data_IF_989052875161
#
_entry.id   IF_989052875161
#
_cell.length_a   1.000
_cell.length_b   1.000
_cell.length_c   1.000
_cell.angle_alpha   90.00
_cell.angle_beta   90.00
_cell.angle_gamma   90.00
#
_symmetry.space_group_name_H-M   'P 1'
#
loop_
_entity.id
_entity.type
_entity.pdbx_description
1 polymer ?
#
# COMPACT_ATOMS: atom_id res chain seq x y z
N UNK A 1 -9.34 15.01 27.17
CA UNK A 1 -7.83 14.86 26.74
C UNK A 1 -8.82 13.71 25.48
N UNK A 2 -9.01 14.22 24.38
CA UNK A 2 -9.20 13.86 23.03
C UNK A 2 -7.69 13.62 22.25
N UNK A 3 -7.23 12.30 22.27
CA UNK A 3 -6.41 11.74 22.01
C UNK A 3 -6.53 11.87 20.34
N UNK A 4 -5.69 12.86 19.52
CA UNK A 4 -6.13 12.82 17.87
C UNK A 4 -5.06 11.21 17.44
N UNK A 5 -6.18 10.69 16.54
CA UNK A 5 -5.17 9.55 15.91
C UNK A 5 -5.02 10.34 14.73
N UNK A 6 -3.76 10.60 14.88
CA UNK A 6 -2.72 10.81 13.51
C UNK A 6 -2.92 9.85 12.51
N UNK A 7 -3.32 10.16 11.78
CA UNK A 7 -3.30 9.13 10.34
C UNK A 7 -1.75 9.29 9.64
N UNK A 8 -0.64 7.85 9.56
CA UNK A 8 0.16 8.46 9.47
C UNK A 8 0.50 7.86 8.11
N UNK A 9 0.52 8.88 6.80
CA UNK A 9 0.71 8.09 5.21
C UNK A 9 2.10 7.43 5.82
N UNK A 10 2.51 6.12 5.04
CA UNK A 10 3.58 5.90 4.77
C UNK A 10 3.95 5.99 2.94
N UNK A 11 4.80 7.06 2.54
CA UNK A 11 5.17 6.81 1.24
C UNK A 11 6.57 6.15 1.08
N UNK A 12 6.32 5.04 0.08
CA UNK A 12 7.55 4.25 -0.56
C UNK A 12 8.13 4.54 -1.79
N UNK A 13 8.78 5.11 -1.83
CA UNK A 13 9.86 5.43 -3.51
C UNK A 13 10.81 4.28 -3.75
N UNK A 14 10.58 3.60 -4.99
CA UNK A 14 11.40 2.74 -5.53
C UNK A 14 12.44 2.93 -6.41
N UNK A 15 12.72 4.40 -6.82
CA UNK A 15 13.93 4.51 -7.01
C UNK A 15 14.17 3.98 -8.21
N UNK A 16 13.10 3.47 -9.32
CA UNK A 16 13.33 3.43 -10.62
C UNK A 16 13.78 3.80 -11.74
N UNK A 17 14.91 3.58 -12.59
CA UNK A 17 14.73 4.46 -14.17
C UNK A 17 12.94 3.85 -14.66
N UNK A 18 12.95 5.16 -15.69
CA UNK A 18 11.51 4.86 -16.88
C UNK A 18 11.00 3.97 -16.73
N UNK A 19 10.38 3.41 -15.83
CA UNK A 19 9.60 1.21 -15.76
C UNK A 19 8.77 1.84 -17.18
N UNK A 20 8.94 0.97 -18.32
CA UNK A 20 7.65 0.93 -19.20
C UNK A 20 6.13 1.09 -18.43
N UNK A 21 5.44 1.19 -19.10
CA UNK A 21 3.98 1.86 -17.90
C UNK A 21 3.41 0.59 -17.47
N UNK A 22 3.05 -0.73 -18.88
CA UNK A 22 3.24 -2.14 -18.20
C UNK A 22 3.82 -2.80 -16.94
N UNK A 23 4.95 -2.62 -16.81
CA UNK A 23 6.02 -2.88 -15.92
C UNK A 23 5.09 -2.52 -14.40
N UNK A 24 5.36 -0.77 -14.50
CA UNK A 24 5.01 -0.21 -13.69
C UNK A 24 3.29 -0.51 -12.43
N UNK A 25 2.68 -0.91 -13.97
CA UNK A 25 1.27 -1.24 -12.97
C UNK A 25 1.65 -2.55 -12.85
N UNK A 26 1.99 -4.07 -13.11
CA UNK A 26 2.12 -5.25 -12.45
C UNK A 26 2.79 -4.83 -11.27
N UNK A 27 4.04 -4.05 -11.48
CA UNK A 27 5.10 -3.86 -9.79
C UNK A 27 3.90 -3.02 -9.19
N UNK A 28 2.81 -2.16 -9.47
CA UNK A 28 2.15 -1.61 -8.53
C UNK A 28 0.73 -2.59 -7.97
N UNK A 29 0.43 -3.12 -8.61
CA UNK A 29 -0.63 -4.69 -8.18
C UNK A 29 0.30 -5.33 -7.19
N UNK A 30 1.47 -5.97 -7.73
CA UNK A 30 2.00 -7.16 -6.72
C UNK A 30 2.41 -6.61 -5.45
N UNK A 31 3.32 -4.76 -5.71
CA UNK A 31 3.37 -4.74 -4.28
C UNK A 31 2.15 -4.47 -3.20
N UNK A 32 0.98 -3.75 -3.72
CA UNK A 32 -0.19 -3.40 -3.13
C UNK A 32 -0.90 -4.54 -2.39
N UNK A 33 -1.16 -6.35 -3.52
CA UNK A 33 -1.86 -7.20 -2.89
C UNK A 33 -0.74 -7.55 -1.95
N UNK A 34 0.70 -7.57 -1.92
CA UNK A 34 1.73 -8.07 -0.99
C UNK A 34 1.61 -7.23 0.34
N UNK A 35 0.84 -5.99 0.51
CA UNK A 35 1.03 -5.51 1.65
C UNK A 35 -0.17 -5.62 2.21
N UNK A 36 -1.22 -5.55 1.62
CA UNK A 36 -2.42 -5.72 2.15
C UNK A 36 -2.22 -7.10 2.58
N UNK A 37 -2.03 -8.49 2.24
CA UNK A 37 -1.98 -10.08 2.40
C UNK A 37 -1.15 -9.56 3.74
N UNK A 38 -0.23 -9.39 3.93
CA UNK A 38 0.86 -9.16 5.04
C UNK A 38 0.27 -8.66 6.38
N UNK A 39 -0.14 -7.18 6.10
CA UNK A 39 -1.35 -6.64 6.81
C UNK A 39 -2.19 -7.60 7.54
N UNK A 40 -3.08 -7.99 6.58
CA UNK A 40 -4.17 -9.12 6.93
C UNK A 40 -4.03 -9.71 7.70
N UNK A 41 -3.11 -10.81 7.42
CA UNK A 41 -1.79 -11.87 8.03
C UNK A 41 -1.82 -11.35 9.83
N UNK A 42 -1.39 -9.91 9.94
CA UNK A 42 -0.98 -9.45 11.31
C UNK A 42 -2.01 -8.81 11.87
N UNK A 43 -3.41 -8.98 11.45
CA UNK A 43 -4.60 -7.89 12.10
C UNK A 43 -4.65 -6.70 11.99
N UNK A 44 -3.88 -6.12 11.18
CA UNK A 44 -3.98 -4.71 11.19
C UNK A 44 -4.98 -3.94 10.40
N UNK A 45 -5.87 -5.05 9.01
CA UNK A 45 -6.56 -4.78 8.40
C UNK A 45 -8.20 -5.13 8.87
N UNK A 46 -8.80 -4.16 8.79
CA UNK A 46 -10.53 -3.99 8.77
C UNK A 46 -11.13 -4.31 7.61
N UNK A 47 -12.82 -4.85 7.59
CA UNK A 47 -13.61 -5.17 6.74
C UNK A 47 -13.32 -3.47 5.39
N UNK A 48 -13.42 -2.33 6.11
CA UNK A 48 -13.39 -1.26 5.34
C UNK A 48 -11.94 -1.06 4.51
N UNK A 49 -10.75 -1.97 4.86
CA UNK A 49 -9.94 -1.28 4.84
C UNK A 49 -9.73 -2.15 3.06
N UNK A 50 -9.66 -0.54 2.01
CA UNK A 50 -9.60 -0.85 0.84
C UNK A 50 -8.16 -0.69 -0.05
N UNK A 51 -7.30 -1.24 -0.79
CA UNK A 51 -6.65 -1.44 -1.33
C UNK A 51 -7.07 -0.24 -2.99
N UNK A 52 -6.53 0.68 -2.90
CA UNK A 52 -6.20 1.56 -4.13
C UNK A 52 -4.93 1.78 -4.95
N UNK A 53 -4.64 0.82 -6.38
CA UNK A 53 -3.18 0.75 -7.00
C UNK A 53 -3.38 1.41 -8.01
N UNK A 54 -1.80 2.02 -8.38
CA UNK A 54 -1.78 2.71 -9.21
C UNK A 54 -1.09 2.13 -10.51
#
# INVERSE_FOLDING_TARGET
MTERITTATLLVELLTEELPPKALRQLGSAFAEGLAAGLKERGFLTDDSAITPY
#
